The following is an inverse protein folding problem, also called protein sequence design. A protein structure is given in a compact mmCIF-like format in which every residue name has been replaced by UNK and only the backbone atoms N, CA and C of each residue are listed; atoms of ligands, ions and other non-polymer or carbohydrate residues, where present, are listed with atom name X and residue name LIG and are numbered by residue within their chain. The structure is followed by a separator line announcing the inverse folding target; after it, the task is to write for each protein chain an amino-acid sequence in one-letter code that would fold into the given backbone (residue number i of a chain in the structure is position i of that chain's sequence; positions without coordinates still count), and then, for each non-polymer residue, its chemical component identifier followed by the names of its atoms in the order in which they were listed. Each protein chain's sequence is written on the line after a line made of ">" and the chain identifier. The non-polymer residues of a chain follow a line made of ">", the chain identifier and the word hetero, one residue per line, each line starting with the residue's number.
data_IF_891053718390
#
_entry.id   IF_891053718390
#
_cell.length_a   1.000
_cell.length_b   1.000
_cell.length_c   1.000
_cell.angle_alpha   90.00
_cell.angle_beta   90.00
_cell.angle_gamma   90.00
#
_symmetry.space_group_name_H-M   'P 1'
#
loop_
_entity.id
_entity.type
_entity.pdbx_description
1 polymer ?
#
# COMPACT_ATOMS: atom_id res chain seq x y z
N UNK A 1 11.24 12.78 -22.37
CA UNK A 1 11.53 11.21 -22.00
C UNK A 1 10.39 10.86 -21.66
N UNK A 2 10.01 9.53 -21.94
CA UNK A 2 8.40 9.14 -21.48
C UNK A 2 9.01 8.04 -20.30
N UNK A 3 8.39 7.75 -19.44
CA UNK A 3 8.03 6.83 -18.14
C UNK A 3 7.14 5.79 -18.10
N UNK A 4 6.76 4.59 -18.40
CA UNK A 4 5.55 3.63 -18.24
C UNK A 4 5.88 3.99 -16.60
N UNK A 5 4.32 3.61 -16.11
CA UNK A 5 4.47 3.43 -14.58
C UNK A 5 3.75 2.04 -14.37
N UNK A 6 3.46 1.44 -13.61
CA UNK A 6 2.45 0.36 -13.24
C UNK A 6 1.47 1.29 -11.94
N UNK A 7 0.38 1.46 -12.40
CA UNK A 7 -0.72 1.78 -12.04
C UNK A 7 -2.16 1.69 -11.56
N UNK A 8 -1.98 -0.30 -11.29
CA UNK A 8 -2.53 -0.74 -11.39
C UNK A 8 -3.32 -0.67 -9.71
N UNK A 9 -2.40 -0.61 -8.81
CA UNK A 9 -2.91 -0.31 -7.37
C UNK A 9 -3.73 1.05 -7.15
N UNK A 10 -4.27 1.82 -8.11
CA UNK A 10 -4.92 3.01 -8.23
C UNK A 10 -6.38 2.77 -8.39
N UNK A 11 -6.30 1.56 -8.69
CA UNK A 11 -7.99 0.68 -9.04
C UNK A 11 -8.65 0.65 -7.77
N UNK A 12 -7.94 0.11 -6.91
CA UNK A 12 -8.63 -0.09 -5.67
C UNK A 12 -8.31 1.55 -4.85
N UNK A 13 -9.79 1.71 -3.53
CA UNK A 13 -9.52 2.62 -2.36
C UNK A 13 -7.86 2.78 -2.27
N UNK A 14 -7.16 3.96 -2.10
CA UNK A 14 -5.85 3.91 -1.97
C UNK A 14 -5.17 3.54 -0.55
N UNK A 15 -4.62 2.82 -0.39
CA UNK A 15 -3.33 2.41 0.80
C UNK A 15 -1.91 2.42 0.55
N UNK A 16 -1.25 2.15 1.21
CA UNK A 16 0.41 3.35 1.38
C UNK A 16 1.05 3.01 0.10
N UNK A 17 0.86 1.94 -0.31
CA UNK A 17 1.46 2.49 -2.27
C UNK A 17 0.95 2.56 -3.30
N UNK A 18 -0.52 3.10 -3.12
CA UNK A 18 -1.49 3.63 -3.76
C UNK A 18 -1.21 5.35 -3.35
N UNK A 19 -0.88 5.58 -2.19
CA UNK A 19 -0.40 6.81 -1.85
C UNK A 19 0.45 7.39 -2.43
N UNK A 20 2.16 6.38 -1.65
CA UNK A 20 2.88 6.47 -2.97
C UNK A 20 3.34 6.45 -4.31
N UNK A 21 2.59 5.89 -4.62
CA UNK A 21 2.71 6.07 -6.14
C UNK A 21 1.54 7.37 -6.87
N UNK A 22 0.62 8.16 -6.00
CA UNK A 22 -0.16 9.07 -6.35
C UNK A 22 0.70 10.06 -6.09
N UNK A 23 1.10 10.45 -4.89
CA UNK A 23 2.37 11.47 -4.74
C UNK A 23 3.74 11.52 -5.33
N UNK A 24 4.09 10.68 -5.69
CA UNK A 24 5.07 10.47 -6.97
C UNK A 24 5.17 10.98 -8.36
N UNK A 25 3.79 10.36 -8.68
CA UNK A 25 3.54 10.97 -9.91
C UNK A 25 2.83 12.37 -10.00
N UNK A 26 2.29 12.73 -9.04
CA UNK A 26 2.04 14.46 -9.17
C UNK A 26 3.86 15.27 -8.92
N UNK A 27 4.82 15.06 -7.95
CA UNK A 27 5.85 15.45 -7.66
C UNK A 27 6.82 15.17 -8.53
N UNK A 28 6.45 14.25 -9.56
CA UNK A 28 7.64 14.12 -10.89
C UNK A 28 6.77 15.29 -12.12
N UNK A 29 5.46 15.08 -12.07
CA UNK A 29 5.03 16.13 -12.56
C UNK A 29 4.99 17.85 -12.60
N UNK A 30 5.49 18.01 -11.38
CA UNK A 30 5.52 18.91 -11.02
C UNK A 30 7.03 19.51 -11.07
N UNK A 31 7.86 18.84 -10.70
CA UNK A 31 9.67 18.94 -10.65
C UNK A 31 10.15 19.28 -12.28
N UNK A 32 9.72 17.95 -12.74
CA UNK A 32 9.75 17.66 -13.85
C UNK A 32 8.77 17.52 -15.01
N UNK A 33 8.35 18.88 -15.66
CA UNK A 33 7.46 19.21 -16.33
C UNK A 33 7.29 18.53 -18.19
N UNK A 34 8.78 18.38 -18.93
CA UNK A 34 9.12 17.37 -19.73
C UNK A 34 9.27 15.84 -19.78
N UNK A 35 8.59 15.38 -18.50
CA UNK A 35 8.54 13.83 -18.23
C UNK A 35 7.40 13.42 -19.21
N UNK A 36 7.21 12.45 -19.78
CA UNK A 36 5.66 12.09 -20.03
C UNK A 36 5.38 10.34 -19.63
N UNK A 37 4.54 11.21 -18.36
CA UNK A 37 4.32 9.75 -17.26
C UNK A 37 2.94 9.43 -17.96
N UNK A 38 3.55 7.39 -18.45
CA UNK A 38 2.10 6.78 -18.77
C UNK A 38 1.68 5.70 -17.66
N UNK A 39 1.17 6.23 -17.53
CA UNK A 39 -0.03 5.39 -16.11
C UNK A 39 -0.19 3.88 -16.72
N UNK A 40 0.32 2.82 -16.23
CA UNK A 40 -1.03 1.25 -17.12
C UNK A 40 -1.99 1.46 -15.52
N UNK A 41 -3.09 1.15 -16.14
CA UNK A 41 -4.17 0.74 -14.97
C UNK A 41 -4.50 -0.77 -14.74
N UNK A 42 -3.86 -2.08 -15.84
CA UNK A 42 -4.04 -3.32 -16.13
C UNK A 42 -4.84 -2.99 -17.20
N UNK A 43 -5.71 -2.13 -17.68
CA UNK A 43 -6.41 -1.73 -18.92
C UNK A 43 -6.28 -0.87 -20.00
N UNK A 44 -5.70 0.31 -19.34
CA UNK A 44 -5.56 0.92 -20.64
C UNK A 44 -4.05 1.91 -19.85
N UNK A 45 -3.95 2.96 -20.98
CA UNK A 45 -2.82 3.82 -20.41
C UNK A 45 -3.91 5.03 -19.94
N UNK A 46 -3.29 5.73 -19.23
CA UNK A 46 -3.56 7.32 -18.63
C UNK A 46 -2.27 8.16 -18.72
N UNK A 47 -2.26 9.20 -18.67
CA UNK A 47 -1.20 10.43 -18.92
C UNK A 47 -1.57 11.16 -17.40
N UNK A 48 -3.11 10.86 -16.40
CA UNK A 48 -3.10 11.44 -15.57
C UNK A 48 -3.69 10.80 -14.16
N UNK A 49 -3.89 11.29 -13.44
CA UNK A 49 -3.81 10.08 -11.91
C UNK A 49 -5.87 9.65 -12.11
N UNK A 50 -6.20 8.77 -12.11
CA UNK A 50 -7.50 8.81 -12.10
C UNK A 50 -7.97 9.51 -10.58
N UNK A 51 -9.53 9.87 -10.71
CA UNK A 51 -9.74 10.90 -9.94
C UNK A 51 -10.29 9.92 -8.58
N UNK A 52 -11.09 8.82 -8.97
CA UNK A 52 -11.37 7.90 -7.52
C UNK A 52 -11.14 6.71 -8.15
N UNK A 53 -11.13 5.88 -7.18
CA UNK A 53 -10.80 4.33 -7.48
C UNK A 53 -12.29 3.80 -7.75
N UNK A 54 -12.24 3.02 -8.83
CA UNK A 54 -13.68 2.39 -9.59
C UNK A 54 -14.51 1.67 -8.48
N UNK A 55 -15.83 2.58 -8.77
CA UNK A 55 -16.96 2.34 -7.64
C UNK A 55 -17.30 0.73 -8.05
N UNK A 56 -17.17 -0.03 -6.79
CA UNK A 56 -18.00 -1.75 -6.89
C UNK A 56 -16.46 -2.49 -7.24
N UNK A 57 -15.53 -1.75 -7.65
CA UNK A 57 -14.43 -2.61 -8.16
C UNK A 57 -14.35 -3.81 -7.20
N UNK A 58 -13.98 -3.68 -5.68
CA UNK A 58 -13.29 -4.58 -4.93
C UNK A 58 -14.36 -6.00 -4.74
N UNK A 59 -15.76 -5.71 -4.58
CA UNK A 59 -16.68 -6.33 -4.59
C UNK A 59 -16.56 -7.33 -6.01
N UNK A 60 -16.62 -7.05 -7.57
CA UNK A 60 -16.52 -7.64 -8.44
C UNK A 60 -15.38 -8.71 -8.22
N UNK A 61 -14.11 -7.64 -8.18
CA UNK A 61 -12.97 -8.99 -8.01
C UNK A 61 -13.08 -9.55 -6.73
N UNK A 62 -13.52 -9.47 -5.89
CA UNK A 62 -13.81 -10.61 -4.80
C UNK A 62 -14.42 -12.13 -5.06
N UNK A 63 -15.73 -11.50 -5.84
CA UNK A 63 -16.46 -12.72 -6.51
C UNK A 63 -15.64 -13.69 -7.11
N UNK A 64 -15.49 -12.68 -8.80
CA UNK A 64 -14.37 -13.61 -9.47
C UNK A 64 -13.45 -14.06 -8.76
N UNK A 65 -12.83 -14.00 -7.59
CA UNK A 65 -11.49 -14.41 -7.41
C UNK A 65 -12.12 -16.21 -7.03
N UNK A 66 -13.11 -15.98 -5.95
CA UNK A 66 -13.99 -16.79 -5.51
C UNK A 66 -14.09 -18.01 -6.09
N UNK A 67 -14.97 -17.59 -7.69
CA UNK A 67 -15.35 -18.65 -8.74
C UNK A 67 -14.91 -19.38 -9.60
N UNK A 68 -13.62 -18.44 -10.26
CA UNK A 68 -12.96 -19.19 -11.23
C UNK A 68 -11.61 -19.16 -10.84
N UNK A 69 -11.26 -20.63 -10.48
CA UNK A 69 -10.30 -21.57 -10.71
C UNK A 69 -8.26 -20.46 -11.90
N UNK A 70 -7.82 -20.12 -11.18
CA UNK A 70 -6.40 -19.64 -12.02
C UNK A 70 -6.66 -18.10 -12.43
N UNK A 71 -7.85 -17.60 -12.34
CA UNK A 71 -8.55 -16.31 -12.66
C UNK A 71 -7.49 -15.14 -12.91
N UNK A 72 -6.48 -15.11 -11.19
CA UNK A 72 -5.64 -14.44 -11.34
C UNK A 72 -4.47 -14.47 -12.84
N UNK A 73 -4.05 -15.88 -12.64
CA UNK A 73 -2.73 -16.05 -13.83
C UNK A 73 -3.62 -15.34 -15.09
N UNK A 74 -5.05 -15.76 -15.72
CA UNK A 74 -5.61 -15.18 -16.75
C UNK A 74 -5.52 -13.41 -16.93
N UNK A 75 -5.87 -12.97 -16.02
CA UNK A 75 -5.77 -11.88 -15.42
C UNK A 75 -4.71 -11.44 -16.11
N UNK A 76 -3.38 -11.69 -15.02
CA UNK A 76 -2.00 -10.83 -15.45
C UNK A 76 -1.90 -11.15 -16.99
N UNK A 77 -1.87 -12.62 -17.64
CA UNK A 77 -1.42 -12.40 -19.00
C UNK A 77 -2.58 -11.85 -19.79
N UNK A 78 -3.71 -11.05 -19.86
CA UNK A 78 -4.36 -10.13 -20.10
C UNK A 78 -3.47 -8.92 -19.94
N UNK A 79 -3.68 -8.74 -18.56
CA UNK A 79 -2.83 -7.45 -18.28
C UNK A 79 -1.32 -7.53 -18.75
N UNK A 80 -0.52 -8.15 -19.08
CA UNK A 80 0.76 -8.30 -19.55
C UNK A 80 0.60 -8.09 -21.45
N UNK A 81 -0.44 -8.50 -21.89
CA UNK A 81 -0.47 -8.33 -23.01
C UNK A 81 -1.07 -6.89 -23.41
N UNK A 82 -1.46 -6.38 -22.45
CA UNK A 82 -2.10 -5.06 -22.65
C UNK A 82 -0.70 -4.15 -22.86
N UNK A 83 -0.45 -4.38 -21.31
CA UNK A 83 0.86 -3.72 -21.20
C UNK A 83 1.83 -3.42 -22.55
N UNK A 84 2.34 -5.05 -22.74
CA UNK A 84 3.08 -4.80 -23.97
C UNK A 84 2.85 -3.81 -25.41
N UNK A 85 1.73 -4.22 -25.34
CA UNK A 85 1.01 -3.26 -26.78
C UNK A 85 1.32 -1.59 -26.97
N UNK A 86 1.88 -1.27 -26.00
CA UNK A 86 2.37 0.49 -25.76
C UNK A 86 3.52 1.14 -25.13
N UNK A 87 3.54 0.01 -24.03
CA UNK A 87 5.06 -0.31 -23.00
C UNK A 87 6.54 -0.19 -24.10
N UNK A 88 6.43 -0.09 -25.17
CA UNK A 88 7.77 -0.30 -26.30
C UNK A 88 8.11 0.86 -26.70
N UNK A 89 7.46 2.07 -26.68
CA UNK A 89 7.87 3.13 -26.85
C UNK A 89 8.46 4.34 -25.74
N UNK A 90 8.14 3.26 -24.13
CA UNK A 90 8.92 4.08 -22.76
C UNK A 90 10.30 3.89 -23.09
N UNK A 91 11.00 4.86 -22.54
CA UNK A 91 12.51 5.05 -22.15
C UNK A 91 12.55 4.55 -21.10
N UNK A 92 12.07 3.64 -20.33
CA UNK A 92 12.09 3.66 -18.67
C UNK A 92 10.35 2.93 -18.08
N UNK A 93 11.08 2.08 -17.44
CA UNK A 93 9.80 1.54 -16.52
C UNK A 93 9.74 1.26 -15.77
N UNK A 94 9.22 2.28 -14.60
CA UNK A 94 8.88 2.01 -13.23
C UNK A 94 7.80 1.14 -12.71
N UNK A 95 7.98 0.32 -11.59
CA UNK A 95 7.21 -0.76 -11.18
C UNK A 95 7.26 -0.49 -9.66
N UNK A 96 6.49 -0.15 -8.53
CA UNK A 96 5.94 -0.15 -7.56
C UNK A 96 5.50 -1.36 -6.49
N UNK A 97 6.33 -2.53 -7.27
CA UNK A 97 5.85 -4.21 -6.68
C UNK A 97 6.50 -5.05 -6.86
N UNK A 98 7.01 -5.84 -6.06
CA UNK A 98 7.94 -7.27 -6.32
C UNK A 98 7.63 -8.38 -7.36
N UNK A 99 6.97 -7.94 -8.21
CA UNK A 99 6.02 -8.45 -9.39
C UNK A 99 5.66 -7.39 -11.05
N UNK A 100 6.70 -7.22 -11.26
CA UNK A 100 6.83 -5.84 -12.32
C UNK A 100 6.23 -6.53 -13.62
N UNK A 101 5.82 -6.38 -14.36
CA UNK A 101 5.21 -6.48 -16.36
C UNK A 101 6.77 -6.94 -16.31
N UNK A 102 6.15 -7.89 -17.50
CA UNK A 102 7.91 -7.88 -18.56
C UNK A 102 7.71 -6.50 -19.64
N UNK A 103 9.60 -6.39 -19.19
CA UNK A 103 9.30 -5.08 -20.48
C UNK A 103 11.26 -5.52 -20.88
N UNK A 104 11.04 -4.79 -22.27
CA UNK A 104 12.55 -5.37 -22.78
C UNK A 104 13.54 -3.93 -22.79
N UNK A 105 13.11 -3.09 -21.94
CA UNK A 105 13.74 -1.69 -21.89
C UNK A 105 14.37 -1.32 -20.29
N UNK A 106 14.55 -0.49 -19.80
CA UNK A 106 15.24 -0.33 -18.38
C UNK A 106 14.30 -0.26 -17.42
N UNK A 107 14.14 -1.03 -16.43
CA UNK A 107 13.28 -0.91 -15.47
C UNK A 107 13.85 -0.63 -13.72
N UNK A 108 12.98 0.60 -13.07
CA UNK A 108 12.97 0.56 -11.93
C UNK A 108 12.02 -0.25 -11.00
N UNK A 109 12.56 -0.22 -9.80
CA UNK A 109 11.33 -1.13 -8.84
C UNK A 109 11.84 -0.45 -7.61
N UNK A 110 10.50 -0.09 -7.05
CA UNK A 110 10.25 0.52 -5.51
C UNK A 110 10.04 -0.90 -4.80
N UNK A 111 10.74 -1.49 -3.95
CA UNK A 111 10.36 -2.04 -2.66
C UNK A 111 10.64 -1.66 -1.49
N UNK A 112 9.30 -1.71 -0.99
CA UNK A 112 8.87 -0.91 0.08
C UNK A 112 8.92 -1.73 1.63
N UNK A 113 8.98 -3.64 1.03
CA UNK A 113 9.31 -4.34 2.36
C UNK A 113 9.54 -5.19 1.81
N UNK A 114 10.59 -6.08 2.83
CA UNK A 114 10.46 -7.17 2.78
C UNK A 114 9.41 -8.49 3.82
N UNK A 115 8.44 -7.96 3.92
CA UNK A 115 7.32 -8.72 4.76
C UNK A 115 6.93 -10.21 4.27
N UNK A 116 7.28 -10.29 2.95
CA UNK A 116 7.01 -11.83 2.80
C UNK A 116 8.17 -12.57 2.85
N UNK A 117 9.15 -12.18 2.89
CA UNK A 117 10.56 -13.19 3.46
C UNK A 117 10.54 -13.44 4.60
N UNK A 118 10.07 -11.83 5.95
CA UNK A 118 9.96 -11.96 7.38
C UNK A 118 8.95 -12.61 8.04
N UNK A 119 7.79 -12.21 7.15
CA UNK A 119 6.74 -12.77 7.90
C UNK A 119 5.63 -13.13 7.32
N UNK A 120 6.14 -14.44 6.40
CA UNK A 120 5.24 -15.10 5.66
C UNK A 120 3.77 -15.63 5.64
N UNK A 121 3.81 -15.82 6.93
CA UNK A 121 2.63 -16.02 7.28
C UNK A 121 1.14 -15.32 7.57
N UNK A 122 1.81 -13.92 7.61
CA UNK A 122 0.81 -12.95 7.21
C UNK A 122 0.77 -12.58 6.17
N UNK A 123 1.32 -12.90 4.95
CA UNK A 123 0.44 -13.10 3.37
C UNK A 123 -0.13 -14.01 3.23
N UNK A 124 -1.35 -13.56 2.26
CA UNK A 124 -1.79 -14.48 1.09
C UNK A 124 -1.27 -15.80 0.85
N UNK A 125 -1.31 -16.92 1.24
CA UNK A 125 -0.71 -18.31 0.26
C UNK A 125 -0.46 -18.03 -1.14
N UNK A 126 -1.59 -17.98 -2.10
CA UNK A 126 -1.51 -17.46 -3.45
C UNK A 126 -0.72 -16.08 -3.85
N UNK A 127 -0.97 -15.21 -2.80
CA UNK A 127 -0.08 -14.10 -3.14
C UNK A 127 1.87 -14.39 -2.99
N UNK A 128 1.57 -15.27 -1.63
CA UNK A 128 3.09 -15.07 -1.36
C UNK A 128 3.91 -16.33 -2.28
N UNK A 129 3.45 -17.25 -2.95
CA UNK A 129 3.75 -18.56 -4.14
C UNK A 129 3.94 -17.39 -5.55
N UNK A 130 3.03 -16.65 -5.70
CA UNK A 130 3.39 -15.61 -7.07
C UNK A 130 5.08 -14.92 -6.63
N UNK A 131 4.97 -14.40 -5.14
CA UNK A 131 5.93 -13.46 -4.89
C UNK A 131 7.14 -14.39 -5.06
N UNK A 132 7.05 -15.23 -4.44
CA UNK A 132 8.47 -16.23 -4.49
C UNK A 132 8.51 -16.90 -5.68
N UNK A 133 8.21 -17.20 -6.16
CA UNK A 133 8.47 -17.21 -7.81
C UNK A 133 8.72 -15.94 -8.57
N UNK A 134 8.90 -14.71 -8.74
CA UNK A 134 9.24 -14.18 -9.41
C UNK A 134 9.67 -12.82 -8.90
N UNK A 135 9.80 -12.82 -7.70
CA UNK A 135 10.29 -11.57 -7.17
C UNK A 135 12.16 -11.66 -7.47
N UNK A 136 12.86 -13.09 -7.13
CA UNK A 136 14.13 -12.81 -7.51
C UNK A 136 14.44 -12.69 -8.80
N UNK A 137 13.94 -12.62 -9.88
CA UNK A 137 14.23 -12.88 -11.41
C UNK A 137 13.80 -11.09 -11.41
N UNK A 138 12.84 -10.83 -11.30
CA UNK A 138 12.21 -9.47 -11.32
C UNK A 138 13.66 -8.45 -10.67
N UNK A 139 13.90 -8.71 -9.63
CA UNK A 139 14.77 -7.69 -8.78
C UNK A 139 16.47 -7.89 -9.17
N UNK A 140 16.62 -9.36 -9.64
CA UNK A 140 18.11 -9.34 -11.11
C UNK A 140 17.60 -8.42 -12.24
N UNK A 141 16.61 -8.54 -12.75
CA UNK A 141 16.22 -8.01 -13.61
C UNK A 141 16.14 -6.64 -14.02
N UNK A 142 15.91 -5.82 -12.99
CA UNK A 142 15.74 -4.31 -12.71
C UNK A 142 17.22 -3.44 -12.73
N UNK A 143 17.02 -2.50 -13.63
CA UNK A 143 18.44 -1.58 -13.95
C UNK A 143 19.07 -0.88 -12.22
N UNK A 144 17.77 -0.43 -11.55
CA UNK A 144 17.92 0.09 -10.37
C UNK A 144 16.85 -0.03 -9.65
N UNK A 145 16.90 0.21 -8.11
CA UNK A 145 15.83 -0.78 -7.08
C UNK A 145 15.77 0.86 -5.95
N UNK A 146 14.50 1.26 -5.76
CA UNK A 146 13.89 2.61 -4.84
C UNK A 146 13.85 1.42 -3.90
N UNK A 147 14.07 1.93 -2.44
CA UNK A 147 14.05 1.83 -1.01
C UNK A 147 13.70 2.72 -0.12
N UNK A 148 12.01 2.83 0.43
CA UNK A 148 12.33 3.95 1.76
C UNK A 148 12.90 4.14 2.15
N UNK A 149 13.86 3.11 2.82
CA UNK A 149 14.79 3.17 3.86
C UNK A 149 16.29 2.64 3.83
N UNK A 150 17.23 2.91 4.65
CA UNK A 150 18.42 2.11 4.47
C UNK A 150 18.53 1.28 5.16
N UNK A 151 17.35 0.25 6.30
CA UNK A 151 17.04 -0.77 6.90
C UNK A 151 16.99 -1.65 5.29
N UNK A 152 15.92 -1.41 4.85
CA UNK A 152 15.44 -2.13 3.25
C UNK A 152 16.43 -2.06 2.74
N UNK A 153 17.11 -1.22 2.52
CA UNK A 153 18.27 -1.47 1.44
C UNK A 153 19.52 -2.55 2.03
N UNK A 154 19.73 -1.90 2.97
CA UNK A 154 20.22 -3.60 3.57
C UNK A 154 19.70 -5.02 3.00
N UNK A 155 18.84 -4.64 3.78
CA UNK A 155 17.67 -6.58 3.65
C UNK A 155 17.88 -6.70 2.05
N UNK A 156 17.61 -5.92 1.03
CA UNK A 156 17.41 -6.32 -0.26
C UNK A 156 18.78 -6.49 -0.57
N UNK A 157 19.82 -6.20 -0.38
CA UNK A 157 21.30 -6.62 -0.98
C UNK A 157 21.68 -7.61 -0.32
N UNK A 158 21.23 -7.92 1.34
CA UNK A 158 21.40 -9.09 1.80
C UNK A 158 20.09 -10.29 1.33
N UNK A 159 19.24 -9.90 0.80
CA UNK A 159 18.57 -11.52 0.85
C UNK A 159 18.69 -11.68 -0.70
N UNK A 160 19.16 -10.56 -1.90
CA UNK A 160 19.00 -10.48 -3.19
C UNK A 160 20.31 -10.86 -3.45
N UNK A 161 20.94 -10.58 -3.04
CA UNK A 161 22.33 -10.27 -3.46
C UNK A 161 22.68 -9.20 -4.38
N UNK A 162 21.43 -7.92 -4.11
CA UNK A 162 21.78 -7.20 -4.98
C UNK A 162 22.97 -5.77 -4.47
N UNK A 163 24.29 -5.41 -5.36
CA UNK A 163 25.21 -4.85 -5.23
C UNK A 163 24.23 -3.24 -4.96
N UNK A 164 25.13 -2.81 -3.39
CA UNK A 164 24.38 -1.49 -3.41
C UNK A 164 24.39 -0.24 -3.80
N UNK A 165 25.08 -0.03 -5.05
CA UNK A 165 25.30 0.82 -6.29
C UNK A 165 24.06 0.42 -6.95
N UNK A 166 23.34 -0.57 -6.95
CA UNK A 166 22.03 -0.48 -7.22
C UNK A 166 20.82 -0.05 -6.72
N UNK A 167 21.23 0.19 -5.48
CA UNK A 167 20.03 0.71 -4.56
C UNK A 167 19.96 1.84 -4.09
N UNK A 168 19.35 3.01 -4.30
CA UNK A 168 19.07 4.49 -4.11
C UNK A 168 17.94 4.49 -2.52
N UNK A 169 18.13 4.66 -1.75
CA UNK A 169 17.41 5.09 -0.31
C UNK A 169 16.33 6.59 -1.08
N UNK A 170 15.49 6.43 -1.04
CA UNK A 170 14.75 7.72 -1.13
C UNK A 170 13.25 7.31 -0.30
N UNK A 171 13.31 7.78 1.17
CA UNK A 171 12.19 8.12 2.14
C UNK A 171 10.95 9.01 1.50
N UNK A 172 10.50 8.07 1.96
CA UNK A 172 8.62 8.49 1.86
C UNK A 172 8.52 10.10 2.57
N UNK A 173 7.73 11.06 1.26
CA UNK A 173 7.26 12.38 2.09
C UNK A 173 6.75 12.57 3.03
N UNK A 174 5.43 13.50 3.00
CA UNK A 174 4.61 13.76 3.35
C UNK A 174 3.68 14.94 3.32
N UNK A 175 2.45 14.37 2.36
CA UNK A 175 1.65 15.20 1.80
C UNK A 175 1.37 16.69 2.62
N UNK A 176 1.81 17.86 1.53
CA UNK A 176 0.94 18.94 2.57
C UNK A 176 -0.28 19.11 3.47
N UNK A 177 -0.92 18.40 3.15
CA UNK A 177 -2.30 17.94 3.96
C UNK A 177 -2.35 17.94 4.93
N UNK A 178 -1.15 16.71 5.32
CA UNK A 178 -1.12 16.50 7.12
C UNK A 178 0.16 17.91 7.95
N UNK A 179 -0.13 18.63 8.12
CA UNK A 179 0.66 19.82 8.95
C UNK A 179 -0.27 20.24 10.20
N UNK A 180 0.40 20.81 11.55
CA UNK A 180 -0.40 20.79 12.90
C UNK A 180 -1.43 22.21 12.37
N UNK A 181 -2.87 21.47 13.31
CA UNK A 181 -4.07 22.44 13.06
C UNK A 181 -3.91 22.92 14.28
N UNK A 182 -4.41 24.00 14.27
CA UNK A 182 -5.24 24.82 15.51
C UNK A 182 -5.88 24.38 15.96
N UNK A 183 -6.29 24.56 18.09
CA UNK A 183 -7.57 23.90 18.33
C UNK A 183 -8.62 24.35 17.70
N UNK A 184 -9.18 25.47 17.57
CA UNK A 184 -10.46 25.22 16.74
C UNK A 184 -10.61 24.25 15.64
N UNK A 185 -9.34 24.63 14.58
CA UNK A 185 -10.06 23.31 13.34
C UNK A 185 -9.90 22.19 13.70
N UNK A 186 -9.25 21.84 14.96
CA UNK A 186 -9.32 20.40 15.30
C UNK A 186 -10.84 20.10 15.73
N UNK A 187 -11.37 20.91 17.05
CA UNK A 187 -12.63 20.68 17.15
C UNK A 187 -13.41 20.88 16.71
N UNK A 188 -13.76 21.63 15.32
CA UNK A 188 -14.49 21.25 14.48
C UNK A 188 -14.38 20.40 13.69
N UNK A 189 -13.00 19.95 13.69
CA UNK A 189 -13.18 18.33 12.80
C UNK A 189 -13.34 17.06 13.68
N UNK A 190 -13.11 17.20 14.73
CA UNK A 190 -13.49 16.08 15.87
C UNK A 190 -14.83 16.01 16.25
N UNK A 191 -15.55 16.94 16.29
CA UNK A 191 -17.12 17.06 17.08
C UNK A 191 -18.40 16.14 16.34
N UNK A 192 -18.24 16.05 15.42
CA UNK A 192 -18.98 14.65 14.72
C UNK A 192 -18.68 13.43 15.10
N UNK A 193 -17.40 13.02 15.51
CA UNK A 193 -16.42 12.10 15.94
C UNK A 193 -16.99 12.16 17.43
N UNK A 194 -17.16 13.21 18.28
CA UNK A 194 -17.21 12.68 19.68
C UNK A 194 -15.98 12.80 20.03
N UNK A 195 -15.03 12.97 19.39
CA UNK A 195 -13.71 13.22 20.19
C UNK A 195 -13.07 14.59 20.32
N UNK A 196 -12.15 14.61 21.34
CA UNK A 196 -11.63 15.89 21.18
C UNK A 196 -10.55 15.88 21.58
N UNK A 197 -9.59 16.91 21.29
CA UNK A 197 -7.63 17.20 20.98
C UNK A 197 -7.54 17.14 21.68
N UNK A 198 -6.22 15.54 21.56
CA UNK A 198 -5.41 15.30 22.89
C UNK A 198 -5.90 14.36 23.81
N UNK A 199 -7.43 13.85 23.50
CA UNK A 199 -7.85 13.17 24.66
C UNK A 199 -8.77 11.83 24.16
N UNK A 200 -7.64 11.04 23.17
CA UNK A 200 -7.84 9.95 22.55
C UNK A 200 -6.60 8.94 22.01
N UNK A 201 -7.05 7.91 21.89
CA UNK A 201 -5.58 7.17 21.34
C UNK A 201 -5.65 6.75 19.96
N UNK A 202 -5.24 7.04 19.14
CA UNK A 202 -5.07 6.49 17.60
C UNK A 202 -4.24 5.58 16.80
N UNK A 203 -5.16 4.52 16.18
CA UNK A 203 -4.87 4.05 15.67
C UNK A 203 -5.02 3.59 13.96
N UNK A 204 -4.15 3.75 13.65
CA UNK A 204 -4.61 3.93 11.58
C UNK A 204 -3.90 2.67 10.80
N UNK A 205 -4.87 1.81 9.97
CA UNK A 205 -3.80 0.98 9.12
C UNK A 205 -5.50 0.11 8.84
N UNK A 206 -4.70 -0.57 7.70
CA UNK A 206 -5.84 -1.85 7.13
C UNK A 206 -5.77 -2.87 8.41
N UNK A 207 -7.00 -3.51 8.45
CA UNK A 207 -7.38 -4.14 9.60
C UNK A 207 -7.10 -5.54 9.46
N UNK A 208 -5.18 -5.83 9.13
CA UNK A 208 -5.07 -7.35 8.60
C UNK A 208 -3.84 -7.43 9.89
N UNK A 209 -3.87 -8.92 9.90
CA UNK A 209 -2.42 -9.53 10.73
C UNK A 209 -1.14 -8.76 11.12
N UNK A 210 -0.98 -8.68 9.55
CA UNK A 210 0.59 -8.05 9.82
C UNK A 210 0.80 -6.48 10.30
N UNK A 211 -0.52 -6.21 10.98
CA UNK A 211 -0.86 -4.68 11.30
C UNK A 211 -0.34 -5.17 13.18
N UNK A 212 -0.72 -6.39 13.61
CA UNK A 212 -1.01 -6.62 14.37
C UNK A 212 -1.77 -5.69 15.95
N UNK A 213 -2.79 -5.37 15.49
CA UNK A 213 -4.01 -4.67 16.33
C UNK A 213 -4.37 -5.30 17.37
N UNK A 214 -3.50 -6.39 17.66
CA UNK A 214 -4.13 -7.58 18.38
C UNK A 214 -3.45 -6.89 20.16
N UNK A 215 -2.17 -6.66 19.59
CA UNK A 215 -1.43 -6.19 20.72
C UNK A 215 -1.68 -4.29 21.00
N UNK A 216 -1.88 -3.60 20.46
CA UNK A 216 -2.27 -2.41 21.09
C UNK A 216 -3.80 -2.67 21.30
N UNK A 217 -4.35 -3.80 21.52
CA UNK A 217 -5.83 -3.76 22.17
C UNK A 217 -5.65 -4.47 23.51
N UNK A 218 -4.82 -5.48 23.52
CA UNK A 218 -4.52 -5.97 24.90
C UNK A 218 -3.54 -5.13 25.54
N UNK A 219 -2.77 -4.22 24.79
CA UNK A 219 -1.92 -2.96 25.85
C UNK A 219 -3.49 -1.97 26.23
N UNK A 220 -3.98 -1.55 25.61
CA UNK A 220 -4.74 -0.74 25.86
C UNK A 220 -6.03 -1.10 27.04
N UNK A 221 -6.06 -2.58 26.97
CA UNK A 221 -7.05 -3.00 28.15
C UNK A 221 -6.15 -3.09 29.41
N UNK A 222 -4.65 -3.10 29.42
CA UNK A 222 -3.49 -3.18 30.65
C UNK A 222 -4.28 -1.75 30.76
N UNK A 223 -4.60 -0.53 30.48
CA UNK A 223 -3.94 0.92 31.11
C UNK A 223 -5.59 1.06 32.17
N UNK A 224 -5.12 1.96 32.89
CA UNK A 224 -5.83 1.83 34.30
C UNK A 224 -7.39 2.14 33.36
N UNK A 225 -8.26 2.14 34.52
CA UNK A 225 -9.90 2.14 34.20
C UNK A 225 -10.39 3.67 33.69
N UNK A 226 -9.66 4.05 34.57
CA UNK A 226 -9.88 6.01 34.96
C UNK A 226 -8.86 6.43 33.30
N UNK A 227 -7.99 5.90 32.96
CA UNK A 227 -6.91 6.72 31.56
C UNK A 227 -8.04 6.11 30.22
N UNK A 228 -8.62 5.08 30.73
CA UNK A 228 -9.62 4.44 29.50
C UNK A 228 -10.79 5.31 28.82
N UNK A 229 -11.34 5.57 30.36
CA UNK A 229 -12.48 6.79 30.20
C UNK A 229 -11.93 8.11 29.23
N UNK A 230 -11.10 8.35 29.64
CA UNK A 230 -10.63 10.00 29.58
C UNK A 230 -9.73 9.81 28.16
N UNK A 231 -9.32 8.85 27.60
CA UNK A 231 -8.24 8.46 26.27
C UNK A 231 -9.14 7.34 25.40
N UNK A 232 -10.90 7.19 24.60
CA UNK A 232 -10.81 6.44 23.96
C UNK A 232 -9.65 5.70 22.87
N UNK A 233 -9.38 4.26 22.64
CA UNK A 233 -8.93 4.07 21.45
C UNK A 233 -9.64 4.12 20.35
N UNK A 234 -9.17 4.85 19.22
CA UNK A 234 -9.67 5.36 17.91
C UNK A 234 -8.85 4.38 17.00
N UNK A 235 -9.74 3.15 15.86
CA UNK A 235 -8.86 2.66 15.15
C UNK A 235 -9.80 2.87 13.96
N UNK A 236 -8.65 3.77 13.07
CA UNK A 236 -9.28 4.40 11.44
C UNK A 236 -8.54 3.10 10.65
N UNK A 237 -9.34 2.56 9.67
CA UNK A 237 -8.94 1.59 8.45
C UNK A 237 -9.94 1.10 8.05
N UNK A 238 -9.75 0.52 6.64
CA UNK A 238 -10.54 -0.63 5.86
C UNK A 238 -10.19 -1.95 6.38
N UNK A 239 -11.41 -2.96 6.35
CA UNK A 239 -10.97 -4.00 6.45
C UNK A 239 -9.79 -4.82 5.52
N UNK A 240 -8.93 -5.26 5.86
CA UNK A 240 -7.84 -6.31 4.96
C UNK A 240 -8.49 -7.42 5.35
N UNK A 241 -7.43 -8.20 4.77
CA UNK A 241 -7.10 -9.79 5.00
C UNK A 241 -7.50 -10.42 5.97
N UNK A 242 -7.60 -11.72 6.00
CA UNK A 242 -8.33 -12.56 7.41
C UNK A 242 -8.34 -11.80 8.27
N UNK A 243 -9.55 -11.32 8.38
CA UNK A 243 -10.01 -10.22 9.31
C UNK A 243 -10.94 -11.13 10.54
N UNK A 244 -10.96 -12.39 10.59
CA UNK A 244 -11.73 -13.28 11.33
C UNK A 244 -10.96 -13.60 12.19
N UNK A 245 -9.43 -12.97 12.48
CA UNK A 245 -8.39 -13.79 13.02
C UNK A 245 -8.47 -11.93 14.20
N UNK A 246 -8.74 -11.58 13.72
CA UNK A 246 -9.27 -9.78 14.59
C UNK A 246 -10.40 -9.93 15.25
N UNK A 247 -11.41 -10.94 14.41
CA UNK A 247 -12.91 -10.02 15.03
C UNK A 247 -13.47 -10.53 16.43
N UNK A 248 -13.20 -11.59 16.85
CA UNK A 248 -13.01 -11.53 18.30
C UNK A 248 -12.93 -10.90 19.28
N UNK A 249 -11.84 -10.75 19.25
CA UNK A 249 -10.49 -9.08 20.35
C UNK A 249 -11.09 -8.26 19.59
N UNK A 250 -11.50 -7.50 18.51
CA UNK A 250 -12.11 -6.52 18.18
C UNK A 250 -13.15 -6.25 18.94
N UNK A 251 -14.20 -7.56 18.34
CA UNK A 251 -15.81 -7.04 19.13
C UNK A 251 -15.86 -6.83 20.62
N UNK A 252 -15.00 -8.07 21.00
CA UNK A 252 -15.05 -7.35 22.70
C UNK A 252 -14.42 -6.21 23.03
N UNK A 253 -13.80 -5.75 22.82
CA UNK A 253 -13.06 -4.28 22.43
C UNK A 253 -14.28 -3.34 22.58
N UNK A 254 -14.97 -3.51 21.52
CA UNK A 254 -15.99 -2.28 20.87
C UNK A 254 -17.16 -2.31 22.16
N UNK A 255 -17.49 -3.32 22.57
CA UNK A 255 -18.56 -4.03 23.22
C UNK A 255 -18.31 -3.11 24.73
N UNK A 256 -16.99 -2.62 24.32
CA UNK A 256 -16.93 -1.73 26.08
C UNK A 256 -17.32 -0.41 26.42
N UNK A 257 -17.74 0.22 24.90
CA UNK A 257 -17.57 1.62 24.05
C UNK A 257 -16.42 2.10 24.23
N UNK A 258 -15.14 2.13 25.23
CA UNK A 258 -13.96 2.37 25.14
C UNK A 258 -12.94 2.73 23.69
N UNK A 259 -13.23 1.30 22.70
CA UNK A 259 -12.55 1.60 21.63
C UNK A 259 -13.63 1.65 20.97
N UNK A 260 -13.60 2.26 19.58
CA UNK A 260 -14.19 3.17 18.49
C UNK A 260 -13.18 2.75 17.06
N UNK A 261 -14.38 2.18 16.40
CA UNK A 261 -13.65 1.91 14.66
C UNK A 261 -14.70 2.82 14.22
N UNK A 262 -13.50 3.71 13.31
CA UNK A 262 -14.05 4.98 12.27
C UNK A 262 -13.49 4.54 11.05
N UNK A 263 -14.77 3.53 10.39
CA UNK A 263 -14.11 2.68 9.05
C UNK A 263 -13.77 3.25 7.90
#
# INVERSE_FOLDING_TARGET
>A
MRIALNANILRAPRTGIGHYLAELVQALSAEEPELELQLFNGWSWQSELPAAALPGYSRLSSLIKRCVPHAYKLRRNIEQQRFARCAGDASLYHDPSLWPFEFDGPMVMTLHDLTHVHFPETQPKDRLAEIERHAANSVKRARHILVDSRFIGNEVCRHYGVPIERVTVAPLGCSARFHPRTTPQLIASLQHLNLQPGRYLLCVGTLEPRKNLQVALRAYEHLPPVTREQYPLVIVGMSGWRPEQLAAPLQKALATGQVRLLG
#
